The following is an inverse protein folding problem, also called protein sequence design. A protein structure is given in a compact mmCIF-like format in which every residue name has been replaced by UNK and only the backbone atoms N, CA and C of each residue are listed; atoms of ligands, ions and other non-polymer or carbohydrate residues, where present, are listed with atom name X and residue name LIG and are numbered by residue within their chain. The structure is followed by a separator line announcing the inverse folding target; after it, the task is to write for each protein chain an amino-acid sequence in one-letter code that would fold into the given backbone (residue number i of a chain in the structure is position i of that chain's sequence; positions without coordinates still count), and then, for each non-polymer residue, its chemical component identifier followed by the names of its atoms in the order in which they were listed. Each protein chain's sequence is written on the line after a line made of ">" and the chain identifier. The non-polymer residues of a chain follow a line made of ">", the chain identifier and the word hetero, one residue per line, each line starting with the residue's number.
data_IF_602410595601
#
_entry.id   IF_602410595601
#
_cell.length_a   1.000
_cell.length_b   1.000
_cell.length_c   1.000
_cell.angle_alpha   90.00
_cell.angle_beta   90.00
_cell.angle_gamma   90.00
#
_symmetry.space_group_name_H-M   'P 1'
#
loop_
_entity.id
_entity.type
_entity.pdbx_description
1 polymer ?
#
# COMPACT_ATOMS: atom_id res chain seq x y z
N UNK A 1 10.87 8.00 -19.35
CA UNK A 1 9.84 8.13 -18.01
C UNK A 1 10.34 8.91 -17.21
N UNK A 2 11.41 8.14 -16.38
CA UNK A 2 12.23 8.49 -15.16
C UNK A 2 13.01 10.13 -15.35
N UNK A 3 12.63 10.20 -16.29
CA UNK A 3 13.07 12.25 -16.66
C UNK A 3 12.46 12.78 -16.30
N UNK A 4 11.09 12.46 -16.54
CA UNK A 4 9.72 13.56 -16.51
C UNK A 4 9.54 13.76 -14.98
N UNK A 5 9.81 13.09 -13.86
CA UNK A 5 9.39 13.36 -12.34
C UNK A 5 10.40 13.85 -11.48
N UNK A 6 11.60 13.53 -12.20
CA UNK A 6 13.18 14.27 -11.44
C UNK A 6 13.16 16.14 -11.72
N UNK A 7 12.21 17.13 -11.56
CA UNK A 7 11.72 18.11 -11.61
C UNK A 7 10.48 18.44 -10.38
N UNK A 8 11.06 18.02 -9.42
CA UNK A 8 10.18 18.87 -8.08
C UNK A 8 11.64 19.75 -7.72
N UNK A 9 10.93 20.94 -8.12
CA UNK A 9 11.74 22.77 -7.81
C UNK A 9 12.23 22.57 -6.41
N UNK A 10 12.94 22.21 -6.14
CA UNK A 10 13.78 22.39 -4.20
C UNK A 10 13.41 23.49 -4.28
N UNK A 11 12.35 23.57 -2.95
CA UNK A 11 11.68 24.94 -2.27
C UNK A 11 13.24 26.17 -1.58
N UNK A 12 12.91 26.80 -1.89
CA UNK A 12 14.13 27.84 -1.43
C UNK A 12 13.38 27.85 0.48
N UNK A 13 15.02 27.51 1.14
CA UNK A 13 15.28 27.27 2.60
C UNK A 13 14.13 28.63 3.02
N UNK A 14 13.15 28.45 3.95
CA UNK A 14 12.47 29.27 4.58
C UNK A 14 13.41 30.53 5.43
N UNK A 15 13.11 31.69 5.18
CA UNK A 15 13.90 32.80 6.23
C UNK A 15 13.46 32.29 7.90
N UNK A 16 14.77 32.48 8.76
CA UNK A 16 14.24 32.62 9.97
C UNK A 16 13.23 33.12 10.31
N UNK A 17 12.68 32.60 11.04
CA UNK A 17 11.07 33.24 11.91
C UNK A 17 10.17 32.75 11.04
N UNK A 18 9.74 32.67 10.01
CA UNK A 18 8.62 32.26 9.01
C UNK A 18 8.21 31.23 9.14
N UNK A 19 6.66 31.07 9.98
CA UNK A 19 6.00 29.92 9.83
C UNK A 19 5.79 28.73 8.80
N UNK A 20 6.56 27.51 8.70
CA UNK A 20 6.34 27.01 6.96
C UNK A 20 5.10 26.89 6.12
N UNK A 21 5.14 27.28 5.35
CA UNK A 21 3.51 27.73 4.82
C UNK A 21 2.89 26.05 4.53
N UNK A 22 1.57 25.80 4.79
CA UNK A 22 0.89 24.53 4.78
C UNK A 22 1.36 23.84 3.09
N UNK A 23 1.47 22.60 3.16
CA UNK A 23 1.83 22.27 1.62
C UNK A 23 1.13 22.86 1.09
N UNK A 24 0.91 23.71 -0.39
CA UNK A 24 -0.09 23.85 -1.08
C UNK A 24 0.00 22.32 -2.08
N UNK A 25 -1.65 22.01 -1.64
CA UNK A 25 -1.95 20.78 -2.56
C UNK A 25 -1.63 21.28 -3.87
N UNK A 26 -0.83 20.63 -4.83
CA UNK A 26 -0.70 21.16 -6.05
C UNK A 26 -1.68 19.79 -6.91
N UNK A 27 -2.56 20.64 -7.71
CA UNK A 27 -3.60 19.77 -8.27
C UNK A 27 -2.95 18.55 -9.29
N UNK A 28 -3.43 18.18 -10.23
CA UNK A 28 -3.01 17.11 -10.98
C UNK A 28 -2.01 17.89 -11.57
N UNK A 29 -0.63 17.21 -12.59
CA UNK A 29 0.16 18.02 -13.15
C UNK A 29 -0.74 18.10 -14.53
N UNK A 30 -0.70 18.99 -14.65
CA UNK A 30 -1.46 19.75 -16.60
C UNK A 30 -0.44 19.43 -17.41
N UNK A 31 -0.54 18.83 -18.59
CA UNK A 31 0.50 18.16 -19.69
C UNK A 31 -0.29 18.81 -20.34
N UNK A 32 1.35 19.40 -21.62
CA UNK A 32 0.93 19.38 -22.48
C UNK A 32 -0.23 18.44 -23.70
N UNK A 33 -0.29 18.73 -24.92
CA UNK A 33 -1.17 17.85 -25.62
C UNK A 33 -0.42 16.66 -25.94
N UNK A 34 1.28 17.22 -26.25
CA UNK A 34 2.15 16.30 -27.02
C UNK A 34 2.34 15.60 -25.74
N UNK A 35 2.63 15.73 -24.34
CA UNK A 35 2.99 15.37 -23.18
C UNK A 35 1.71 13.96 -23.07
N UNK A 36 0.64 14.27 -23.24
CA UNK A 36 -0.23 13.30 -23.09
C UNK A 36 -0.60 12.39 -23.98
N UNK A 37 -0.27 12.55 -25.81
CA UNK A 37 -0.35 11.86 -26.49
C UNK A 37 0.90 10.92 -26.09
N UNK A 38 2.11 11.56 -25.35
CA UNK A 38 3.02 10.03 -25.21
C UNK A 38 2.91 9.24 -24.25
N UNK A 39 2.14 9.59 -23.13
CA UNK A 39 1.76 9.28 -22.41
C UNK A 39 0.95 8.55 -22.39
N UNK A 40 0.10 8.84 -23.35
CA UNK A 40 -1.48 7.35 -23.58
C UNK A 40 -0.72 6.38 -24.40
N UNK A 41 0.28 6.89 -25.72
CA UNK A 41 1.11 6.09 -26.41
C UNK A 41 1.62 5.31 -25.33
N UNK A 42 2.46 5.54 -24.45
CA UNK A 42 3.32 4.62 -23.10
C UNK A 42 2.44 3.27 -22.23
N UNK A 43 0.96 4.25 -22.22
CA UNK A 43 0.04 3.12 -21.50
C UNK A 43 -0.59 1.88 -22.32
N UNK A 44 -0.55 2.40 -23.66
CA UNK A 44 -1.03 1.25 -24.84
C UNK A 44 0.32 -0.04 -24.92
N UNK A 45 1.44 0.91 -25.17
CA UNK A 45 2.31 -0.18 -25.01
C UNK A 45 2.43 -0.87 -23.53
N UNK A 46 2.83 -0.38 -22.19
CA UNK A 46 2.26 -1.68 -21.34
C UNK A 46 1.23 -2.39 -21.30
N UNK A 47 -0.13 -2.09 -21.85
CA UNK A 47 -1.04 -2.78 -21.76
C UNK A 47 -0.67 -3.84 -22.80
N UNK A 48 -0.64 -3.36 -23.54
CA UNK A 48 0.23 -4.39 -24.93
C UNK A 48 0.77 -5.34 -24.43
N UNK A 49 2.20 -5.04 -23.43
CA UNK A 49 2.98 -5.90 -22.89
C UNK A 49 2.62 -6.82 -21.94
N UNK A 50 1.44 -6.23 -20.99
CA UNK A 50 0.54 -6.78 -20.03
C UNK A 50 0.01 -8.04 -20.13
N UNK A 51 -0.91 -8.24 -21.51
CA UNK A 51 -1.51 -8.60 -21.95
C UNK A 51 -0.99 -9.62 -22.70
N UNK A 52 0.03 -9.59 -22.98
CA UNK A 52 1.10 -10.59 -24.34
C UNK A 52 2.26 -11.36 -23.37
N UNK A 53 1.93 -11.27 -22.17
CA UNK A 53 2.88 -11.62 -21.32
C UNK A 53 2.73 -13.06 -20.75
N UNK A 54 3.47 -13.71 -21.24
CA UNK A 54 3.60 -15.44 -21.40
C UNK A 54 3.47 -15.54 -19.54
N UNK A 55 2.73 -16.18 -18.78
CA UNK A 55 2.43 -16.21 -17.44
C UNK A 55 3.56 -17.52 -17.05
N UNK A 56 4.13 -18.31 -17.63
CA UNK A 56 5.11 -18.81 -17.00
C UNK A 56 6.81 -18.28 -16.64
N UNK A 57 7.20 -17.21 -17.33
CA UNK A 57 7.92 -16.22 -16.62
C UNK A 57 7.50 -15.58 -14.84
N UNK A 58 6.38 -15.91 -14.65
CA UNK A 58 6.08 -15.38 -13.77
C UNK A 58 5.98 -16.09 -12.93
N UNK A 59 5.56 -17.56 -13.25
CA UNK A 59 5.91 -18.84 -12.31
C UNK A 59 7.63 -19.30 -12.34
N UNK A 60 7.97 -18.74 -12.94
CA UNK A 60 9.49 -19.23 -13.10
C UNK A 60 10.30 -17.82 -12.01
N UNK A 61 9.52 -16.96 -11.48
CA UNK A 61 9.90 -16.11 -10.68
C UNK A 61 9.27 -16.52 -9.31
N UNK A 62 8.37 -16.56 -9.36
CA UNK A 62 7.87 -17.66 -8.17
C UNK A 62 8.35 -18.62 -7.46
N UNK A 63 9.07 -19.75 -8.52
CA UNK A 63 10.23 -20.81 -8.14
C UNK A 63 11.26 -20.50 -7.27
N UNK A 64 12.00 -19.16 -7.77
CA UNK A 64 13.15 -18.47 -7.77
C UNK A 64 13.12 -18.24 -5.82
N UNK A 65 11.62 -17.55 -5.54
CA UNK A 65 10.95 -17.64 -4.19
C UNK A 65 10.97 -18.34 -3.47
N UNK A 66 10.49 -19.44 -3.92
CA UNK A 66 10.02 -20.85 -3.42
C UNK A 66 10.96 -21.92 -2.51
N UNK A 67 12.05 -21.68 -3.87
CA UNK A 67 13.22 -22.68 -3.52
C UNK A 67 14.31 -21.96 -2.39
N UNK A 68 13.87 -20.00 -2.70
CA UNK A 68 14.37 -19.66 -1.60
C UNK A 68 13.51 -19.54 0.32
N UNK A 69 12.75 -20.68 0.60
CA UNK A 69 11.92 -20.37 1.44
C UNK A 69 11.19 -19.35 1.26
N UNK A 70 10.84 -18.20 0.23
CA UNK A 70 9.88 -17.24 0.33
C UNK A 70 8.48 -17.70 -0.17
N UNK A 71 7.31 -17.13 0.45
CA UNK A 71 5.99 -17.33 0.11
C UNK A 71 5.55 -15.95 -0.21
N UNK A 72 4.71 -15.90 -1.42
CA UNK A 72 4.34 -14.61 -1.66
C UNK A 72 2.68 -14.82 -1.62
N UNK A 73 2.13 -13.93 -0.52
CA UNK A 73 0.98 -14.38 0.05
C UNK A 73 0.19 -13.02 -0.63
N UNK A 74 0.28 -11.22 -1.21
CA UNK A 74 -0.08 -10.29 -1.56
C UNK A 74 0.72 -9.85 -3.21
N UNK A 75 0.08 -9.29 -4.05
CA UNK A 75 0.84 -9.18 -5.03
C UNK A 75 0.31 -7.13 -5.17
N UNK A 76 0.97 -6.44 -4.79
CA UNK A 76 0.74 -4.81 -5.65
C UNK A 76 0.75 -4.81 -7.22
N UNK A 77 -0.86 -4.46 -8.15
CA UNK A 77 -0.77 -4.41 -9.38
C UNK A 77 -1.65 -3.33 -9.62
N UNK A 78 -2.17 -2.56 -8.53
CA UNK A 78 -3.28 -1.42 -8.56
C UNK A 78 -4.21 -1.13 -9.81
N UNK A 79 -4.91 -2.18 -9.58
CA UNK A 79 -5.98 -2.01 -10.79
C UNK A 79 -6.53 -1.05 -11.05
N UNK A 80 -7.36 -0.08 -10.18
CA UNK A 80 -7.50 1.53 -9.96
C UNK A 80 -6.61 2.20 -11.47
N UNK A 81 -5.63 2.11 -11.52
CA UNK A 81 -4.47 2.83 -13.00
C UNK A 81 -4.67 1.70 -13.79
N UNK A 82 -5.41 0.72 -14.00
CA UNK A 82 -5.39 -0.06 -15.55
C UNK A 82 -6.80 0.53 -16.30
N UNK A 83 -6.34 0.55 -17.41
CA UNK A 83 -7.52 0.80 -18.24
C UNK A 83 -8.95 0.74 -18.95
N UNK A 84 -8.35 -1.17 -18.82
CA UNK A 84 -9.29 -1.75 -19.20
C UNK A 84 -9.40 -3.29 -18.44
N UNK A 85 -10.74 -3.95 -18.45
CA UNK A 85 -11.15 -5.03 -17.54
C UNK A 85 -10.31 -6.27 -17.88
N UNK A 86 -9.78 -6.42 -19.06
CA UNK A 86 -8.71 -7.17 -19.40
C UNK A 86 -7.27 -7.48 -18.28
N UNK A 87 -6.67 -6.02 -18.41
CA UNK A 87 -5.86 -5.40 -17.70
C UNK A 87 -6.06 -6.20 -16.09
N UNK A 88 -7.49 -5.55 -15.65
CA UNK A 88 -7.59 -5.95 -14.21
C UNK A 88 -7.57 -7.85 -14.04
N UNK A 89 -8.18 -8.39 -14.94
CA UNK A 89 -8.27 -9.71 -15.14
C UNK A 89 -7.06 -10.45 -15.19
N UNK A 90 -5.61 -9.58 -15.81
CA UNK A 90 -4.73 -9.84 -15.40
C UNK A 90 -3.89 -10.04 -14.34
N UNK A 91 -3.94 -8.45 -13.58
CA UNK A 91 -3.76 -8.62 -12.29
C UNK A 91 -4.29 -9.63 -11.65
N UNK A 92 -4.99 -9.96 -11.90
CA UNK A 92 -4.95 -11.53 -10.84
C UNK A 92 -4.61 -12.72 -11.53
N UNK A 93 -4.42 -12.45 -12.60
CA UNK A 93 -3.96 -14.23 -13.40
C UNK A 93 -2.03 -14.12 -12.75
N UNK A 94 -1.72 -12.62 -12.80
CA UNK A 94 -0.18 -12.60 -12.13
C UNK A 94 -0.19 -12.53 -11.12
N UNK A 95 -1.14 -12.28 -9.98
CA UNK A 95 -0.97 -12.85 -8.66
C UNK A 95 -1.32 -14.50 -7.91
N UNK A 96 -2.20 -14.76 -8.89
CA UNK A 96 -1.95 -16.13 -8.75
C UNK A 96 -0.88 -17.24 -9.59
N UNK A 97 -0.43 -16.89 -10.21
CA UNK A 97 0.73 -17.29 -10.96
C UNK A 97 2.09 -17.11 -10.10
N UNK A 98 2.22 -16.14 -9.02
CA UNK A 98 2.98 -15.67 -8.26
C UNK A 98 2.72 -17.22 -6.75
N UNK A 99 1.71 -17.20 -7.33
CA UNK A 99 0.98 -18.46 -5.84
C UNK A 99 0.64 -17.24 -4.45
N UNK A 100 0.15 -16.11 -4.74
CA UNK A 100 -0.72 -15.07 -4.10
C UNK A 100 -1.86 -15.59 -3.65
N UNK A 101 -2.88 -15.08 -2.94
CA UNK A 101 -4.06 -15.07 -2.76
C UNK A 101 -4.89 -13.86 -2.84
N UNK A 102 -3.80 -12.24 -2.51
CA UNK A 102 -5.07 -11.52 -2.77
C UNK A 102 -4.16 -10.20 -3.72
N UNK A 103 -4.67 -9.77 -4.43
CA UNK A 103 -4.11 -8.09 -5.26
C UNK A 103 -4.28 -7.42 -4.49
N UNK A 104 -3.54 -5.81 -3.71
CA UNK A 104 -3.70 -5.14 -3.35
C UNK A 104 -3.69 -3.52 -4.25
N UNK A 105 -4.22 -2.29 -4.04
CA UNK A 105 -4.52 -0.95 -3.95
C UNK A 105 -5.15 -0.48 -3.00
N UNK A 106 -5.01 1.25 -3.64
CA UNK A 106 -4.96 2.21 -2.68
C UNK A 106 -6.84 1.95 -2.42
N UNK A 107 -6.90 2.10 -1.43
CA UNK A 107 -8.71 2.27 -0.44
C UNK A 107 -9.73 3.04 -1.42
N UNK A 108 -10.57 2.59 -2.34
CA UNK A 108 -11.70 3.34 -3.02
C UNK A 108 -12.89 2.46 -3.21
N UNK A 109 -13.81 3.07 -3.23
CA UNK A 109 -15.51 2.88 -3.21
C UNK A 109 -15.46 2.33 -4.81
N UNK A 110 -15.15 3.10 -5.87
CA UNK A 110 -15.34 2.57 -6.98
C UNK A 110 -14.23 1.78 -7.78
N UNK A 111 -13.02 1.65 -7.25
CA UNK A 111 -12.69 0.60 -7.72
C UNK A 111 -12.67 -0.60 -7.12
N UNK A 112 -13.21 -0.47 -5.19
CA UNK A 112 -14.05 -1.74 -5.10
C UNK A 112 -15.09 -2.35 -5.80
N UNK A 113 -15.75 -1.76 -6.14
CA UNK A 113 -17.19 -2.25 -7.06
C UNK A 113 -16.65 -2.82 -8.71
N UNK A 114 -15.67 -1.92 -8.79
CA UNK A 114 -14.95 -2.49 -10.38
C UNK A 114 -14.18 -4.27 -10.31
N UNK A 115 -13.50 -3.79 -9.23
CA UNK A 115 -13.05 -5.16 -9.24
C UNK A 115 -13.28 -6.22 -8.25
N UNK A 116 -14.54 -6.44 -7.45
CA UNK A 116 -15.09 -7.38 -6.69
C UNK A 116 -15.14 -8.24 -7.79
N UNK A 117 -15.35 -8.63 -8.95
CA UNK A 117 -16.21 -9.37 -9.63
C UNK A 117 -15.32 -10.56 -10.18
N UNK A 118 -13.79 -10.10 -10.65
CA UNK A 118 -12.83 -10.37 -11.09
C UNK A 118 -11.88 -11.23 -9.91
N UNK A 119 -12.07 -10.70 -8.72
CA UNK A 119 -11.68 -11.29 -6.95
C UNK A 119 -12.68 -12.59 -7.22
N UNK A 120 -13.41 -12.60 -7.27
CA UNK A 120 -14.87 -13.75 -7.00
C UNK A 120 -14.58 -14.80 -7.97
N UNK A 121 -13.87 -14.31 -9.83
CA UNK A 121 -13.70 -15.11 -10.84
C UNK A 121 -12.44 -15.71 -10.54
N UNK A 122 -11.50 -14.98 -10.08
CA UNK A 122 -10.21 -16.05 -10.06
C UNK A 122 -10.01 -16.58 -8.40
N UNK A 123 -11.16 -16.28 -7.34
CA UNK A 123 -11.76 -17.23 -6.18
C UNK A 123 -10.10 -16.40 -5.26
N UNK A 124 -9.93 -15.07 -5.88
CA UNK A 124 -9.13 -14.78 -4.84
C UNK A 124 -9.60 -13.63 -3.72
N UNK A 125 -8.59 -12.26 -3.17
CA UNK A 125 -9.12 -11.27 -2.33
C UNK A 125 -8.41 -9.94 -3.38
N UNK A 126 -9.30 -8.86 -2.86
CA UNK A 126 -8.55 -7.88 -3.21
C UNK A 126 -8.55 -7.04 -1.85
N UNK A 127 -7.51 -6.50 -1.19
CA UNK A 127 -6.93 -6.26 0.15
C UNK A 127 -6.89 -5.20 -0.37
N UNK A 128 -7.39 -3.98 0.03
CA UNK A 128 -7.38 -2.60 -0.10
C UNK A 128 -6.55 -1.96 0.62
N UNK A 129 -5.61 -0.90 0.47
CA UNK A 129 -4.66 -0.08 1.32
C UNK A 129 -5.05 0.91 1.99
N UNK A 130 -5.09 1.62 3.26
CA UNK A 130 -5.17 2.76 3.32
C UNK A 130 -3.67 3.98 3.69
N UNK A 131 -4.09 5.30 2.99
CA UNK A 131 -3.32 5.97 4.00
C UNK A 131 -3.85 7.00 5.03
N UNK A 132 -4.48 8.07 4.69
CA UNK A 132 -5.00 8.80 5.35
C UNK A 132 -6.57 9.04 5.84
N UNK A 133 -6.92 8.02 4.85
CA UNK A 133 -8.75 8.29 4.70
C UNK A 133 -9.09 8.23 6.18
N UNK A 134 -9.06 7.19 6.64
CA UNK A 134 -9.68 7.04 8.09
C UNK A 134 -9.64 8.46 8.90
N UNK A 135 -8.85 9.65 8.92
CA UNK A 135 -8.33 10.93 9.24
C UNK A 135 -9.78 11.86 8.70
N UNK A 136 -10.63 11.21 7.57
CA UNK A 136 -11.37 12.03 6.73
C UNK A 136 -12.58 11.99 7.65
N UNK A 137 -13.42 13.26 7.75
CA UNK A 137 -14.71 13.42 8.16
C UNK A 137 -15.90 12.33 7.64
N UNK A 138 -16.36 11.52 8.23
CA UNK A 138 -17.27 10.93 7.38
C UNK A 138 -16.51 9.43 6.59
N UNK A 139 -15.65 9.32 6.60
CA UNK A 139 -14.74 7.85 6.14
C UNK A 139 -15.52 6.73 6.73
N UNK A 140 -15.41 5.74 6.07
CA UNK A 140 -15.73 4.66 7.01
C UNK A 140 -15.31 3.23 5.89
N UNK A 141 -14.78 1.99 5.63
CA UNK A 141 -14.53 1.04 5.19
C UNK A 141 -16.06 0.19 5.39
N UNK A 142 -16.44 0.62 5.74
CA UNK A 142 -18.10 -0.50 6.36
C UNK A 142 -18.41 -0.55 4.55
N UNK A 143 -18.95 0.55 3.88
CA UNK A 143 -19.46 0.72 2.32
C UNK A 143 -18.70 -0.30 1.62
N UNK A 144 -17.18 -0.76 1.31
CA UNK A 144 -16.54 -1.08 0.70
C UNK A 144 -16.11 -2.42 1.17
N UNK A 145 -16.18 -3.12 2.04
CA UNK A 145 -16.28 -4.00 2.59
C UNK A 145 -17.65 -4.66 2.61
N UNK A 146 -18.80 -4.23 2.11
CA UNK A 146 -19.97 -4.71 1.85
C UNK A 146 -20.22 -4.94 0.37
N UNK A 147 -19.28 -4.54 -0.32
CA UNK A 147 -19.54 -4.44 -1.78
C UNK A 147 -19.45 -6.60 -1.92
N UNK A 148 -18.80 -7.01 -1.25
CA UNK A 148 -18.34 -8.39 -1.53
C UNK A 148 -17.30 -9.20 -0.43
N UNK A 149 -17.51 -10.40 0.14
CA UNK A 149 -16.61 -11.21 0.87
C UNK A 149 -14.98 -11.20 0.40
N UNK A 150 -15.09 -11.48 -0.86
CA UNK A 150 -13.65 -10.85 -1.28
C UNK A 150 -12.78 -9.66 -1.20
N UNK A 151 -13.66 -8.45 -0.92
CA UNK A 151 -12.89 -7.56 -0.66
C UNK A 151 -12.19 -7.59 0.48
N UNK A 152 -11.10 -7.23 0.74
CA UNK A 152 -10.47 -7.06 2.58
C UNK A 152 -9.90 -5.83 2.30
N UNK A 153 -9.31 -5.97 3.52
CA UNK A 153 -8.11 -4.70 3.90
C UNK A 153 -6.29 -5.39 4.17
N UNK A 154 -5.84 -4.20 3.32
CA UNK A 154 -4.07 -4.50 3.76
C UNK A 154 -3.86 -3.46 4.71
N UNK A 155 -4.41 -3.14 5.57
CA UNK A 155 -4.95 -2.51 6.86
C UNK A 155 -3.97 -1.79 6.98
N UNK A 156 -3.09 -0.42 7.14
CA UNK A 156 -1.78 0.21 7.56
C UNK A 156 -2.01 0.89 8.82
N UNK A 157 -1.42 -0.39 9.77
CA UNK A 157 -1.61 0.45 11.11
C UNK A 157 -1.17 1.97 11.40
N UNK A 158 0.15 2.25 10.83
CA UNK A 158 0.63 2.84 10.70
C UNK A 158 0.47 4.61 10.58
N UNK A 159 -0.43 4.25 9.11
CA UNK A 159 -1.04 5.44 8.78
C UNK A 159 -2.49 5.46 9.34
N UNK A 160 -3.10 5.02 9.57
CA UNK A 160 -3.88 4.60 10.50
C UNK A 160 -3.63 5.61 11.99
N UNK A 161 -2.83 5.12 12.87
CA UNK A 161 -2.37 5.74 13.94
C UNK A 161 -2.02 7.33 13.50
N UNK A 162 -0.96 7.39 12.93
CA UNK A 162 -0.14 8.66 12.98
C UNK A 162 -1.54 9.45 12.16
N UNK A 163 -1.96 8.88 11.59
CA UNK A 163 -3.53 10.52 11.22
C UNK A 163 -4.61 10.76 12.13
N UNK A 164 -4.67 9.66 12.48
CA UNK A 164 -6.40 9.56 13.76
C UNK A 164 -5.49 9.68 15.30
N UNK A 165 -4.86 9.40 15.68
CA UNK A 165 -4.43 8.81 17.02
C UNK A 165 -4.92 8.01 17.47
N UNK A 166 -5.68 7.14 16.79
CA UNK A 166 -6.68 6.05 17.68
C UNK A 166 -5.45 4.36 17.80
N UNK A 167 -5.52 3.85 18.53
CA UNK A 167 -5.10 2.84 18.90
C UNK A 167 -5.51 1.58 17.72
N UNK A 168 -4.67 1.20 16.83
CA UNK A 168 -5.23 0.03 15.83
C UNK A 168 -5.10 -1.09 16.15
N UNK A 169 -5.31 -1.48 17.30
CA UNK A 169 -6.17 -2.27 18.20
C UNK A 169 -7.91 -2.44 17.90
N UNK A 170 -8.55 -1.55 18.07
CA UNK A 170 -9.79 -1.06 17.59
C UNK A 170 -10.19 -1.61 16.10
N UNK A 171 -9.53 -0.75 15.22
CA UNK A 171 -9.51 -1.44 14.31
C UNK A 171 -9.68 -2.81 13.95
N UNK A 172 -8.42 -3.83 14.31
CA UNK A 172 -8.09 -4.50 14.07
C UNK A 172 -9.15 -6.14 14.50
N UNK A 173 -9.35 -5.09 16.23
CA UNK A 173 -10.43 -6.24 16.86
C UNK A 173 -11.69 -6.03 16.11
N UNK A 174 -12.33 -5.04 15.64
CA UNK A 174 -13.60 -4.52 14.55
C UNK A 174 -13.66 -5.89 13.24
N UNK A 175 -12.77 -5.78 12.60
CA UNK A 175 -12.35 -5.91 11.49
C UNK A 175 -11.58 -7.40 11.07
N UNK A 176 -11.25 -7.72 12.40
CA UNK A 176 -10.02 -9.19 12.16
C UNK A 176 -10.55 -10.38 11.05
N UNK A 177 -11.66 -10.38 10.79
CA UNK A 177 -12.87 -11.03 9.72
C UNK A 177 -12.29 -10.67 8.15
N UNK A 178 -12.01 -9.14 8.10
CA UNK A 178 -11.93 -8.48 7.08
C UNK A 178 -10.79 -8.13 6.47
N UNK A 179 -9.38 -8.70 7.49
CA UNK A 179 -8.17 -7.95 7.21
C UNK A 179 -7.17 -8.62 6.51
N UNK A 180 -6.60 -8.47 5.72
CA UNK A 180 -6.06 -9.89 5.09
C UNK A 180 -4.39 -10.04 5.54
N UNK A 181 -3.90 -8.91 5.56
CA UNK A 181 -2.34 -8.14 6.21
C UNK A 181 -2.91 -6.95 6.71
N UNK A 182 -1.63 -6.35 7.43
CA UNK A 182 -1.37 -5.21 7.93
C UNK A 182 0.10 -4.97 7.97
N UNK A 183 0.24 -3.90 7.52
CA UNK A 183 0.95 -2.85 7.03
C UNK A 183 1.79 -2.63 8.50
N UNK A 184 2.79 -3.06 9.26
CA UNK A 184 3.90 -2.42 10.22
C UNK A 184 4.43 -1.65 9.96
N UNK A 185 4.42 -0.10 10.02
CA UNK A 185 5.71 0.39 10.59
C UNK A 185 5.18 2.06 11.90
N UNK A 186 6.62 2.52 11.96
CA UNK A 186 6.58 3.19 12.95
C UNK A 186 5.86 4.55 12.52
N UNK A 187 5.37 5.78 13.51
CA UNK A 187 5.23 6.75 12.98
C UNK A 187 5.13 7.05 14.31
N UNK A 188 5.11 9.10 14.57
CA UNK A 188 4.82 9.71 15.72
C UNK A 188 2.89 10.09 15.68
N UNK A 189 2.36 10.11 16.49
CA UNK A 189 1.18 10.58 16.51
C UNK A 189 0.67 11.73 16.06
N UNK A 190 -0.68 11.93 15.51
CA UNK A 190 -1.09 13.16 14.94
C UNK A 190 -0.81 14.56 15.49
N UNK A 191 -0.43 15.04 16.71
CA UNK A 191 -0.21 15.66 17.50
C UNK A 191 0.80 16.13 17.73
N UNK A 192 1.67 15.35 17.59
CA UNK A 192 3.44 15.34 18.15
C UNK A 192 4.36 16.11 17.62
N UNK A 193 4.13 17.50 17.97
CA UNK A 193 5.35 18.63 18.35
C UNK A 193 5.30 18.85 16.58
N UNK A 194 6.18 19.23 16.41
CA UNK A 194 7.11 19.69 14.94
C UNK A 194 6.91 18.55 14.10
N UNK A 195 6.97 17.49 14.42
CA UNK A 195 6.68 16.46 13.19
C UNK A 195 5.00 15.49 13.42
N UNK A 196 4.69 15.75 13.29
CA UNK A 196 3.06 15.04 13.36
C UNK A 196 2.96 13.98 12.15
N UNK A 197 2.70 12.59 12.49
CA UNK A 197 2.38 11.85 10.98
C UNK A 197 3.35 11.42 10.93
N UNK A 198 4.84 11.75 11.14
CA UNK A 198 6.02 11.43 10.50
C UNK A 198 6.56 10.13 10.59
N UNK A 199 6.93 9.00 9.61
CA UNK A 199 7.66 8.22 9.46
C UNK A 199 8.81 7.78 10.00
N UNK A 200 8.98 6.77 11.21
CA UNK A 200 9.73 6.63 12.42
C UNK A 200 10.84 5.52 12.01
N UNK A 201 12.02 5.53 12.58
CA UNK A 201 12.69 4.30 12.72
C UNK A 201 11.89 3.23 14.10
N UNK A 202 12.10 1.99 13.09
CA UNK A 202 11.30 1.26 14.42
C UNK A 202 11.93 1.41 16.48
N UNK A 203 10.60 1.41 16.52
CA UNK A 203 10.95 1.46 18.12
C UNK A 203 11.23 3.06 18.81
N UNK A 204 11.44 4.14 17.75
CA UNK A 204 11.45 5.50 17.82
C UNK A 204 10.17 6.62 17.65
N UNK A 205 8.83 5.69 17.50
CA UNK A 205 7.71 6.24 17.14
C UNK A 205 7.10 6.17 17.94
N UNK A 206 5.68 6.73 17.98
CA UNK A 206 4.48 6.32 19.34
C UNK A 206 3.56 5.11 18.67
N UNK A 207 3.48 4.60 16.96
CA UNK A 207 3.26 3.52 16.80
C UNK A 207 2.95 2.25 18.41
N UNK A 208 2.02 1.77 18.69
CA UNK A 208 1.76 0.75 19.30
C UNK A 208 1.92 -0.35 18.81
N UNK A 209 3.37 -0.80 18.12
CA UNK A 209 3.40 -2.12 17.39
C UNK A 209 3.61 -2.84 18.12
N UNK A 210 4.16 -3.39 19.11
CA UNK A 210 3.95 -4.32 20.31
C UNK A 210 2.51 -4.80 20.29
N UNK A 211 1.78 -3.74 20.86
CA UNK A 211 0.42 -4.28 21.21
C UNK A 211 0.12 -4.84 20.05
N UNK A 212 -0.16 -4.36 19.08
CA UNK A 212 -0.74 -4.94 17.52
C UNK A 212 -0.15 -6.57 17.69
N UNK A 213 1.56 -6.39 17.40
CA UNK A 213 1.49 -8.08 17.41
C UNK A 213 1.23 -8.79 18.60
N UNK A 214 1.49 -8.48 19.34
CA UNK A 214 0.32 -9.38 20.78
C UNK A 214 -0.63 -9.35 20.83
N UNK A 215 -1.34 -9.01 20.26
CA UNK A 215 -2.90 -8.90 19.55
C UNK A 215 -3.00 -10.02 19.21
N UNK A 216 -2.53 -10.11 17.45
CA UNK A 216 -2.31 -11.00 16.67
C UNK A 216 -2.44 -12.14 17.18
N UNK A 217 -1.03 -12.25 17.51
CA UNK A 217 -0.20 -13.72 17.86
C UNK A 217 -1.15 -14.10 19.42
N UNK A 218 -2.39 -13.52 20.56
CA UNK A 218 -2.91 -14.00 21.23
C UNK A 218 -3.84 -14.45 20.79
N UNK A 219 -4.82 -13.67 20.04
CA UNK A 219 -6.22 -14.50 19.23
C UNK A 219 -5.81 -15.29 18.00
N UNK A 220 -4.67 -15.40 17.88
CA UNK A 220 -4.29 -16.80 16.55
C UNK A 220 -4.82 -15.82 15.02
N UNK A 221 -5.36 -15.19 14.98
CA UNK A 221 -5.92 -14.64 13.92
C UNK A 221 -5.44 -14.79 12.47
N UNK A 222 -5.57 -15.60 11.44
CA UNK A 222 -4.59 -15.60 10.24
C UNK A 222 -4.68 -14.53 9.37
N UNK A 223 -3.86 -13.40 10.06
CA UNK A 223 -3.29 -11.79 9.36
C UNK A 223 -1.62 -12.13 8.91
N UNK A 224 -1.33 -11.55 7.64
CA UNK A 224 -0.05 -11.35 7.62
C UNK A 224 0.38 -10.30 8.09
N UNK A 225 1.32 -10.39 8.61
CA UNK A 225 2.01 -8.55 9.13
C UNK A 225 3.34 -8.50 8.47
N UNK A 226 3.33 -7.22 7.90
CA UNK A 226 3.94 -6.96 6.81
C UNK A 226 4.92 -5.83 7.27
N UNK A 227 5.96 -5.72 7.40
CA UNK A 227 7.33 -5.02 7.90
C UNK A 227 7.44 -3.92 6.70
N UNK A 228 7.34 -2.28 7.03
CA UNK A 228 7.08 -1.33 6.14
C UNK A 228 8.19 -0.54 6.73
N UNK A 229 9.37 0.13 5.83
CA UNK A 229 10.25 0.83 6.29
C UNK A 229 9.95 2.26 5.26
N UNK A 230 9.47 3.42 5.54
CA UNK A 230 9.36 4.59 4.82
C UNK A 230 10.11 5.44 5.33
N UNK A 231 11.27 5.13 6.01
CA UNK A 231 12.01 6.31 6.29
C UNK A 231 13.09 6.43 5.34
N UNK A 232 14.04 7.43 6.05
CA UNK A 232 15.73 7.73 4.94
C UNK A 232 16.33 7.12 5.60
N UNK A 233 16.78 6.02 5.11
CA UNK A 233 17.78 5.00 5.44
C UNK A 233 18.70 5.33 4.42
N UNK A 234 20.22 6.06 5.14
CA UNK A 234 21.51 5.92 4.75
C UNK A 234 22.22 5.67 5.31
N UNK A 235 23.04 4.47 4.32
CA UNK A 235 23.86 4.30 3.05
C UNK A 235 21.78 3.08 3.54
N UNK A 236 21.59 3.43 1.85
CA UNK A 236 20.08 2.53 1.99
C UNK A 236 20.32 1.25 1.87
N UNK A 237 21.35 0.34 1.57
CA UNK A 237 21.94 -0.57 1.82
C UNK A 237 21.24 -1.16 3.32
N UNK A 238 21.81 -0.19 4.22
CA UNK A 238 21.45 -0.42 5.71
C UNK A 238 19.87 -1.37 5.98
N UNK A 239 18.77 -0.80 4.86
CA UNK A 239 17.32 -1.09 5.30
C UNK A 239 17.46 -2.69 5.16
N UNK A 240 18.21 -3.40 4.52
CA UNK A 240 17.79 -5.14 5.04
C UNK A 240 18.67 -5.49 6.26
N UNK A 241 19.40 -4.60 6.65
CA UNK A 241 19.60 -4.89 8.23
C UNK A 241 18.93 -4.42 9.03
N UNK A 242 18.22 -3.42 8.88
CA UNK A 242 17.45 -2.27 9.60
C UNK A 242 15.87 -3.30 9.73
N UNK A 243 15.65 -3.77 8.47
CA UNK A 243 14.15 -5.00 8.47
C UNK A 243 14.83 -6.22 9.46
N UNK A 244 16.05 -6.87 9.43
CA UNK A 244 16.15 -8.06 10.17
C UNK A 244 16.44 -7.81 11.83
N UNK A 245 16.53 -6.51 12.08
CA UNK A 245 16.58 -6.56 13.57
C UNK A 245 15.21 -6.17 14.24
N UNK A 246 14.42 -6.17 13.61
CA UNK A 246 13.28 -5.73 13.71
C UNK A 246 12.35 -6.75 13.59
N UNK A 247 12.75 -7.96 12.53
CA UNK A 247 11.71 -9.17 12.73
C UNK A 247 12.24 -10.07 13.60
N UNK A 248 13.05 -9.89 14.39
CA UNK A 248 13.43 -10.78 15.58
C UNK A 248 12.42 -10.77 17.03
N UNK A 249 11.06 -10.46 16.94
CA UNK A 249 10.32 -10.17 17.49
C UNK A 249 9.72 -11.62 17.96
#
# INVERSE_FOLDING_TARGET
>A
MMKFFRQQASQPAAKPGEKPAAPRRMGPPKFTPEQQAEIDKYKEEVKAWRLGLDLSKVEGARKLLSDAGISVHIVKMQPSGMGSDEEVDYAFKVAKAMGAKAVTDEINLETAKRVAPFAEKHGMYMAFHNHMQYAEEGFSCDPILAISPSIMLNFDAGHFFGSTGIHPNEMIKKYHDRIYSIHLKDKTGPTTGDQPNTNQVWGQGEMPLEDVLLLIKQEKWPIYCDIELEYDIKPWSDSVKEGDRKSVV
#
